data_IF_033535094462
#
_entry.id   IF_033535094462
#
_cell.length_a   1.000
_cell.length_b   1.000
_cell.length_c   1.000
_cell.angle_alpha   90.00
_cell.angle_beta   90.00
_cell.angle_gamma   90.00
#
_symmetry.space_group_name_H-M   'P 1'
#
loop_
_entity.id
_entity.type
_entity.pdbx_description
1 polymer ?
#
# COMPACT_ATOMS: atom_id res chain seq x y z
N UNK A 1 11.70 -6.99 -4.46
CA UNK A 1 10.38 -5.88 -4.14
C UNK A 1 11.09 -4.72 -3.93
N UNK A 2 10.58 -3.25 -4.75
CA UNK A 2 11.06 -2.45 -3.98
C UNK A 2 10.07 -1.42 -2.89
N UNK A 3 10.03 -1.01 -1.75
CA UNK A 3 9.42 -0.74 -0.67
C UNK A 3 8.00 0.64 -1.75
N UNK A 4 7.18 0.83 -1.43
CA UNK A 4 6.02 1.03 -2.10
C UNK A 4 6.19 2.26 -1.18
N UNK A 5 6.74 3.71 -2.03
CA UNK A 5 6.39 5.01 -1.57
C UNK A 5 5.14 5.71 -1.97
N UNK A 6 4.78 5.97 -0.63
CA UNK A 6 3.55 6.72 -0.85
C UNK A 6 3.53 8.43 -0.82
N UNK A 7 2.34 8.72 -1.33
CA UNK A 7 2.01 10.22 -1.39
C UNK A 7 1.04 10.58 -1.03
N UNK A 8 -0.14 11.52 -1.37
CA UNK A 8 -0.75 12.39 -0.72
C UNK A 8 -2.27 11.91 -0.93
N UNK A 9 -1.74 10.87 -1.46
CA UNK A 9 -2.92 10.02 -2.19
C UNK A 9 -3.57 8.86 -0.72
N UNK A 10 -2.95 9.06 0.06
CA UNK A 10 -3.33 8.36 1.18
C UNK A 10 -3.96 9.25 2.13
N UNK A 11 -4.21 10.31 2.16
CA UNK A 11 -4.96 11.47 2.90
C UNK A 11 -6.25 12.16 2.30
N UNK A 12 -6.78 11.18 1.31
CA UNK A 12 -7.89 11.27 1.16
C UNK A 12 -9.30 10.96 1.29
N UNK A 13 -10.35 11.72 1.56
CA UNK A 13 -11.06 11.57 2.33
C UNK A 13 -11.83 10.41 1.97
N UNK A 14 -12.61 9.55 2.77
CA UNK A 14 -12.72 8.24 2.53
C UNK A 14 -14.50 8.43 3.43
N UNK A 15 -15.75 7.54 2.29
CA UNK A 15 -16.70 7.05 3.57
C UNK A 15 -16.26 6.44 4.96
N UNK A 16 -16.74 7.49 5.80
CA UNK A 16 -16.86 7.65 7.13
C UNK A 16 -15.97 8.05 7.76
N UNK A 17 -14.74 8.65 7.48
CA UNK A 17 -13.18 9.33 7.55
C UNK A 17 -12.93 10.63 7.00
N UNK A 18 -12.24 11.31 7.27
CA UNK A 18 -11.93 13.24 6.62
C UNK A 18 -10.80 13.00 6.59
N UNK A 19 -10.12 13.73 5.73
CA UNK A 19 -8.65 13.74 5.25
C UNK A 19 -8.10 14.20 6.34
N UNK A 20 -7.06 13.44 6.58
CA UNK A 20 -5.94 13.14 7.89
C UNK A 20 -4.72 13.11 6.94
N UNK A 21 -3.91 14.54 7.71
CA UNK A 21 -2.30 14.91 6.76
C UNK A 21 -1.70 13.77 8.19
N UNK A 22 -1.96 13.38 8.86
CA UNK A 22 -1.21 12.47 10.37
C UNK A 22 -1.06 11.01 9.47
N UNK A 23 -1.61 10.61 8.70
CA UNK A 23 -1.48 9.40 7.75
C UNK A 23 -0.23 9.62 7.38
N UNK A 24 -0.11 10.41 6.13
CA UNK A 24 1.20 10.45 5.44
C UNK A 24 2.50 10.96 6.54
N UNK A 25 2.07 12.11 7.47
CA UNK A 25 3.65 12.06 8.28
C UNK A 25 3.83 11.21 9.20
N UNK A 26 2.85 9.70 9.50
CA UNK A 26 3.56 8.81 10.88
C UNK A 26 4.38 7.67 9.51
N UNK A 27 3.58 7.41 7.99
CA UNK A 27 4.36 7.07 7.34
C UNK A 27 5.62 7.70 7.11
N UNK A 28 5.85 8.76 6.56
CA UNK A 28 7.41 9.45 6.76
C UNK A 28 7.98 9.04 8.08
N UNK A 29 7.73 9.36 8.56
CA UNK A 29 8.37 9.41 10.56
C UNK A 29 8.93 8.16 10.56
N UNK A 30 8.41 6.78 10.42
CA UNK A 30 8.25 5.96 11.31
C UNK A 30 8.46 4.55 10.51
N UNK A 31 8.44 4.85 8.58
CA UNK A 31 8.29 3.64 7.90
C UNK A 31 9.06 4.04 6.74
N UNK A 32 9.72 5.70 6.79
CA UNK A 32 10.84 5.80 5.89
C UNK A 32 9.85 6.21 4.23
N UNK A 33 8.48 6.43 4.72
CA UNK A 33 7.80 7.11 3.64
C UNK A 33 6.97 6.01 2.89
N UNK A 34 7.10 4.19 3.46
CA UNK A 34 6.91 3.69 2.36
C UNK A 34 5.43 3.13 3.44
N UNK A 35 4.78 1.97 2.64
CA UNK A 35 3.74 1.41 2.68
C UNK A 35 3.55 0.50 1.67
N UNK A 36 3.63 -1.05 1.75
CA UNK A 36 3.15 -2.22 1.05
C UNK A 36 4.27 -2.04 -0.29
N UNK A 37 4.32 -2.88 -0.97
CA UNK A 37 5.44 -3.60 -1.87
C UNK A 37 4.78 -3.32 -3.20
N UNK A 38 5.79 -3.19 -4.12
CA UNK A 38 5.61 -3.03 -5.84
C UNK A 38 6.19 -4.35 -5.93
N UNK A 39 5.14 -5.25 -7.27
CA UNK A 39 5.67 -6.20 -7.39
C UNK A 39 5.77 -6.73 -8.78
N UNK A 40 6.36 -6.99 -9.68
CA UNK A 40 6.22 -7.66 -11.11
C UNK A 40 5.37 -8.70 -11.58
N UNK A 41 4.75 -8.49 -12.73
CA UNK A 41 4.18 -9.98 -12.54
C UNK A 41 4.91 -10.99 -13.53
N UNK A 42 5.62 -11.74 -12.54
CA UNK A 42 6.33 -13.03 -13.48
C UNK A 42 5.96 -13.74 -14.54
N UNK A 43 5.14 -14.36 -14.24
CA UNK A 43 3.95 -15.15 -14.90
C UNK A 43 2.35 -14.59 -14.84
N UNK A 44 1.82 -14.27 -16.12
CA UNK A 44 0.09 -14.23 -15.94
C UNK A 44 -0.81 -15.39 -15.26
N UNK A 45 -1.80 -15.26 -14.96
CA UNK A 45 -2.88 -16.01 -13.95
C UNK A 45 -3.54 -15.36 -13.35
N UNK A 46 -4.68 -15.88 -13.26
CA UNK A 46 -5.67 -15.17 -12.39
C UNK A 46 -5.92 -15.71 -11.04
N UNK A 47 -6.38 -14.58 -10.62
CA UNK A 47 -6.16 -13.66 -8.49
C UNK A 47 -7.89 -14.09 -8.68
N UNK A 48 -8.09 -15.09 -7.02
CA UNK A 48 -9.60 -14.84 -7.35
C UNK A 48 -9.89 -14.38 -5.14
N UNK A 49 -10.70 -13.79 -4.57
CA UNK A 49 -10.84 -13.89 -3.26
C UNK A 49 -10.84 -15.01 -2.52
N UNK A 50 -9.79 -15.00 -1.57
CA UNK A 50 -9.77 -16.03 -0.45
C UNK A 50 -8.47 -17.49 -1.52
N UNK A 51 -8.01 -17.05 -2.54
CA UNK A 51 -6.80 -17.96 -2.82
C UNK A 51 -5.67 -17.88 -2.04
N UNK A 52 -5.21 -18.51 -2.10
CA UNK A 52 -3.87 -19.46 -1.40
C UNK A 52 -2.56 -18.25 -1.85
N UNK A 53 -2.47 -17.25 -0.60
CA UNK A 53 -0.89 -16.79 -1.24
C UNK A 53 0.23 -17.47 -0.98
N UNK A 54 1.59 -17.94 -1.66
CA UNK A 54 2.93 -18.73 -1.39
C UNK A 54 3.89 -17.85 -1.29
N UNK A 55 4.50 -17.34 -0.06
CA UNK A 55 5.59 -16.99 -0.64
C UNK A 55 6.58 -17.89 -0.99
N UNK A 56 7.49 -18.08 -1.67
CA UNK A 56 8.34 -18.52 -2.74
C UNK A 56 9.91 -18.01 -2.60
#
# INVERSE_FOLDING_TARGET
SEPCRRCGFTIIAQDGFDTDPGILRNLVRHNAHNLGVYCTVDRPARIEIGAPMRFV
#
